data_IF_668493722670
#
_entry.id   IF_668493722670
#
_cell.length_a   1.000
_cell.length_b   1.000
_cell.length_c   1.000
_cell.angle_alpha   90.00
_cell.angle_beta   90.00
_cell.angle_gamma   90.00
#
_symmetry.space_group_name_H-M   'P 1'
#
loop_
_entity.id
_entity.type
_entity.pdbx_description
1 polymer ?
#
# COMPACT_ATOMS: atom_id res chain seq x y z
N UNK A 1 -34.83 39.92 -47.16
CA UNK A 1 -34.27 40.54 -46.32
C UNK A 1 -33.19 42.05 -46.76
N UNK A 2 -33.24 43.07 -46.03
CA UNK A 2 -32.46 44.02 -46.32
C UNK A 2 -30.98 43.64 -46.54
N UNK A 3 -30.28 44.77 -47.60
CA UNK A 3 -29.15 44.88 -48.01
C UNK A 3 -28.30 44.82 -46.92
N UNK A 4 -28.66 45.91 -45.63
CA UNK A 4 -27.94 46.59 -44.52
C UNK A 4 -28.04 44.94 -43.63
N UNK A 5 -28.79 44.26 -43.61
CA UNK A 5 -29.33 43.19 -42.60
C UNK A 5 -27.90 42.34 -42.94
N UNK A 6 -27.67 41.87 -44.16
CA UNK A 6 -26.87 41.34 -44.49
C UNK A 6 -25.50 41.43 -44.81
N UNK A 7 -25.44 43.03 -45.04
CA UNK A 7 -24.41 43.51 -44.22
C UNK A 7 -24.00 43.86 -42.70
N UNK A 8 -24.70 43.76 -42.21
CA UNK A 8 -24.19 43.57 -40.34
C UNK A 8 -23.79 42.34 -40.51
N UNK A 9 -24.64 40.97 -40.56
CA UNK A 9 -24.22 39.93 -40.62
C UNK A 9 -22.98 39.19 -40.96
N UNK A 10 -22.45 39.76 -42.00
CA UNK A 10 -20.82 40.01 -42.53
C UNK A 10 -20.23 40.67 -41.66
N UNK A 11 -20.63 41.73 -41.08
CA UNK A 11 -19.48 42.19 -40.34
C UNK A 11 -19.22 41.52 -38.96
N UNK A 12 -20.47 41.17 -38.79
CA UNK A 12 -19.88 40.35 -37.57
C UNK A 12 -19.51 38.63 -37.32
N UNK A 13 -19.90 38.46 -38.56
CA UNK A 13 -18.90 36.98 -38.98
C UNK A 13 -17.61 37.39 -39.36
N UNK A 14 -17.01 38.43 -39.79
CA UNK A 14 -16.25 38.74 -40.09
C UNK A 14 -14.89 38.94 -38.74
N UNK A 15 -15.66 39.35 -37.18
CA UNK A 15 -15.18 40.09 -36.10
C UNK A 15 -15.27 38.82 -35.56
N UNK A 16 -15.76 37.57 -35.72
CA UNK A 16 -16.09 36.38 -35.08
C UNK A 16 -14.48 35.93 -35.02
N UNK A 17 -14.72 35.79 -36.86
CA UNK A 17 -13.07 35.11 -37.23
C UNK A 17 -12.14 36.04 -36.86
N UNK A 18 -11.51 37.14 -36.83
CA UNK A 18 -10.75 37.89 -35.87
C UNK A 18 -10.69 37.75 -34.39
N UNK A 19 -11.80 37.27 -33.74
CA UNK A 19 -11.32 36.94 -32.31
C UNK A 19 -10.67 35.42 -32.78
N UNK A 20 -11.78 34.39 -33.09
CA UNK A 20 -11.22 33.32 -33.27
C UNK A 20 -9.30 33.25 -33.27
N UNK A 21 -9.30 34.17 -34.37
CA UNK A 21 -7.22 34.24 -34.90
C UNK A 21 -6.60 34.95 -33.99
N UNK A 22 -7.06 35.46 -33.05
CA UNK A 22 -6.59 36.35 -31.98
C UNK A 22 -6.70 35.05 -30.46
N UNK A 23 -7.19 33.99 -30.51
CA UNK A 23 -7.14 33.07 -29.38
C UNK A 23 -5.87 32.30 -29.91
N UNK A 24 -4.66 32.38 -29.07
CA UNK A 24 -3.90 30.69 -29.50
C UNK A 24 -4.52 29.70 -29.11
N UNK A 25 -4.92 28.33 -29.69
CA UNK A 25 -4.60 27.75 -29.48
C UNK A 25 -4.06 26.79 -28.76
N UNK A 26 -3.63 26.90 -27.54
CA UNK A 26 -2.93 26.56 -26.42
C UNK A 26 -3.97 26.57 -25.32
N UNK A 27 -4.83 25.67 -24.94
CA UNK A 27 -5.46 25.85 -24.00
C UNK A 27 -4.49 25.86 -22.71
N UNK A 28 -4.41 27.21 -21.95
CA UNK A 28 -3.91 27.04 -21.32
C UNK A 28 -4.15 26.23 -20.24
N UNK A 29 -3.11 25.23 -19.89
CA UNK A 29 -3.32 24.22 -18.62
C UNK A 29 -3.72 25.26 -17.60
N UNK A 30 -5.15 24.35 -17.29
CA UNK A 30 -5.62 24.60 -16.38
C UNK A 30 -5.02 24.66 -15.01
N UNK A 31 -4.68 26.01 -14.23
CA UNK A 31 -3.64 26.35 -13.22
C UNK A 31 -4.18 25.06 -12.09
N UNK A 32 -5.62 24.89 -12.32
CA UNK A 32 -6.15 24.06 -10.72
C UNK A 32 -6.57 22.25 -11.65
N UNK A 33 -6.52 22.19 -12.82
CA UNK A 33 -6.18 20.87 -13.12
C UNK A 33 -4.85 20.25 -13.06
N UNK A 34 -4.57 19.58 -12.25
CA UNK A 34 -3.25 18.52 -12.14
C UNK A 34 -3.46 17.23 -12.45
N UNK A 35 -2.69 16.82 -13.66
CA UNK A 35 -2.40 16.09 -14.33
C UNK A 35 -1.72 14.96 -13.08
N UNK A 36 -2.50 13.93 -12.84
CA UNK A 36 -1.58 12.72 -11.76
C UNK A 36 -1.09 11.80 -12.70
N UNK A 37 0.70 11.79 -12.70
CA UNK A 37 0.88 10.96 -13.55
C UNK A 37 0.33 9.75 -14.07
N UNK A 38 0.30 9.23 -15.42
CA UNK A 38 -0.42 7.57 -14.88
C UNK A 38 0.58 6.49 -14.64
N UNK A 39 -0.18 6.00 -13.36
CA UNK A 39 -0.03 4.69 -13.24
C UNK A 39 0.57 4.20 -13.65
N UNK A 40 2.25 3.95 -14.41
CA UNK A 40 2.45 2.83 -15.25
C UNK A 40 2.23 1.48 -15.22
N UNK A 41 0.94 1.10 -15.77
CA UNK A 41 0.57 -0.40 -15.63
C UNK A 41 1.78 -1.72 -16.16
N UNK A 42 1.95 -2.64 -15.20
CA UNK A 42 2.94 -3.70 -15.53
C UNK A 42 2.18 -4.64 -15.68
N UNK A 43 2.07 -4.96 -17.59
CA UNK A 43 1.42 -5.83 -18.25
C UNK A 43 2.14 -7.34 -18.29
N UNK A 44 1.38 -8.24 -17.50
CA UNK A 44 1.38 -9.72 -17.45
C UNK A 44 1.65 -10.41 -18.66
N UNK A 45 3.28 -10.69 -18.55
CA UNK A 45 3.53 -11.54 -19.86
C UNK A 45 4.38 -12.55 -19.56
N UNK A 46 4.25 -13.80 -20.39
CA UNK A 46 4.06 -15.13 -20.09
C UNK A 46 5.72 -15.34 -19.10
N UNK A 47 6.32 -14.67 -19.06
CA UNK A 47 7.50 -15.16 -18.40
C UNK A 47 7.40 -14.81 -16.68
N UNK A 48 7.03 -13.92 -17.16
CA UNK A 48 6.30 -12.97 -15.84
C UNK A 48 5.11 -13.93 -14.84
N UNK A 49 4.25 -14.45 -15.60
CA UNK A 49 2.91 -15.73 -15.43
C UNK A 49 3.47 -16.57 -14.78
N UNK A 50 4.56 -17.58 -15.55
CA UNK A 50 5.56 -18.79 -15.08
C UNK A 50 6.09 -18.47 -14.01
N UNK A 51 6.72 -17.26 -13.97
CA UNK A 51 7.64 -16.78 -12.23
C UNK A 51 6.65 -16.76 -11.11
N UNK A 52 5.50 -16.05 -11.34
CA UNK A 52 4.66 -15.54 -10.78
C UNK A 52 3.30 -16.18 -10.71
N UNK A 53 2.75 -17.44 -10.86
CA UNK A 53 1.49 -17.74 -11.40
C UNK A 53 0.24 -17.02 -10.41
N UNK A 54 0.51 -16.77 -9.34
CA UNK A 54 -0.28 -15.82 -8.64
C UNK A 54 -0.72 -14.47 -8.77
N UNK A 55 0.30 -13.76 -10.27
CA UNK A 55 -0.01 -12.61 -10.09
C UNK A 55 -1.51 -12.21 -10.60
N UNK A 56 -2.08 -12.61 -10.94
CA UNK A 56 -4.00 -12.97 -11.97
C UNK A 56 -4.57 -13.05 -11.11
N UNK A 57 -4.43 -13.99 -9.65
CA UNK A 57 -5.27 -13.88 -8.60
C UNK A 57 -5.84 -12.86 -8.02
N UNK A 58 -6.97 -12.70 -7.44
CA UNK A 58 -7.35 -12.18 -6.03
C UNK A 58 -7.20 -12.24 -5.25
N UNK A 59 -5.96 -11.51 -4.56
CA UNK A 59 -5.36 -11.80 -3.07
C UNK A 59 -6.39 -11.43 -2.21
N UNK A 60 -7.75 -11.16 -2.10
CA UNK A 60 -8.86 -10.45 -1.16
C UNK A 60 -9.33 -12.02 -0.89
N UNK A 61 -9.55 -12.58 -2.17
CA UNK A 61 -10.70 -14.03 -2.12
C UNK A 61 -10.33 -14.96 -1.77
N UNK A 62 -8.64 -15.58 -2.40
CA UNK A 62 -8.18 -16.49 -2.11
C UNK A 62 -7.09 -16.89 -0.81
N UNK A 63 -7.91 -17.16 0.39
CA UNK A 63 -7.16 -17.47 1.18
C UNK A 63 -6.13 -18.97 1.12
N UNK A 64 -5.02 -18.51 1.38
CA UNK A 64 -4.22 -19.83 1.84
C UNK A 64 -5.06 -20.70 2.65
N UNK A 65 -4.86 -21.98 2.54
CA UNK A 65 -5.31 -23.13 2.92
C UNK A 65 -4.20 -23.17 4.66
N UNK A 66 -4.75 -23.74 5.59
CA UNK A 66 -3.88 -23.64 6.61
C UNK A 66 -3.46 -24.96 6.24
N UNK A 67 -2.99 -25.61 5.44
CA UNK A 67 -1.66 -26.44 5.48
C UNK A 67 -0.65 -25.73 4.28
N UNK A 68 -1.44 -25.16 3.18
CA UNK A 68 0.02 -24.12 2.43
C UNK A 68 0.64 -23.18 3.49
N UNK A 69 -0.51 -22.44 3.95
CA UNK A 69 0.41 -21.64 5.22
C UNK A 69 1.18 -22.08 5.92
N UNK A 70 0.93 -23.38 6.58
CA UNK A 70 2.11 -24.17 7.23
C UNK A 70 3.23 -24.36 6.70
N UNK A 71 2.88 -24.81 5.74
CA UNK A 71 4.23 -25.03 4.52
C UNK A 71 5.29 -23.95 4.52
N UNK A 72 4.85 -22.92 3.78
CA UNK A 72 5.46 -21.96 3.64
C UNK A 72 5.98 -21.17 4.75
N UNK A 73 5.42 -21.24 6.34
CA UNK A 73 5.95 -20.44 7.53
C UNK A 73 7.01 -21.41 7.91
N UNK A 74 6.47 -22.55 8.01
CA UNK A 74 7.43 -23.71 8.74
C UNK A 74 8.59 -24.18 8.04
N UNK A 75 8.61 -24.18 6.89
CA UNK A 75 9.61 -24.34 5.74
C UNK A 75 11.16 -23.32 5.98
N UNK A 76 10.92 -22.31 6.88
CA UNK A 76 11.54 -21.23 7.21
C UNK A 76 11.46 -21.00 8.30
N UNK A 77 13.13 -21.10 9.10
CA UNK A 77 13.52 -20.89 10.87
C UNK A 77 13.23 -19.85 11.03
N UNK A 78 12.44 -19.55 12.02
CA UNK A 78 11.92 -18.69 13.07
C UNK A 78 13.42 -17.59 13.23
N UNK A 79 13.56 -16.25 13.25
CA UNK A 79 14.50 -15.54 13.80
C UNK A 79 14.02 -15.34 15.14
N UNK A 80 15.48 -15.87 15.80
CA UNK A 80 15.43 -15.33 17.18
C UNK A 80 15.37 -13.94 17.62
N UNK A 81 15.68 -13.10 17.26
CA UNK A 81 16.36 -11.66 17.59
C UNK A 81 14.48 -10.86 17.60
N UNK A 82 13.29 -11.49 16.87
CA UNK A 82 12.53 -10.83 16.95
C UNK A 82 11.34 -11.53 17.64
N UNK A 83 11.54 -10.72 19.22
CA UNK A 83 10.67 -10.70 20.61
C UNK A 83 9.43 -10.11 19.99
N UNK A 84 8.60 -10.46 20.13
CA UNK A 84 6.79 -9.37 19.81
C UNK A 84 6.75 -10.09 21.53
N UNK A 85 6.01 -9.04 22.06
CA UNK A 85 5.27 -9.55 23.26
C UNK A 85 3.79 -8.68 23.16
N UNK A 86 3.18 -9.15 22.98
CA UNK A 86 1.26 -9.04 23.16
C UNK A 86 1.48 -8.03 24.59
N UNK A 87 0.75 -6.48 24.62
CA UNK A 87 0.18 -5.92 25.12
C UNK A 87 -0.71 -6.78 26.20
N UNK A 88 -0.34 -6.63 27.05
CA UNK A 88 -1.08 -7.73 28.31
C UNK A 88 -2.76 -6.51 28.02
N UNK A 89 -3.83 -7.71 27.48
CA UNK A 89 -5.23 -6.86 28.34
C UNK A 89 -5.66 -7.35 29.64
N UNK A 90 -6.18 -6.20 30.22
CA UNK A 90 -6.83 -6.40 31.71
C UNK A 90 -7.99 -7.05 31.61
N UNK A 91 -8.74 -8.07 33.02
CA UNK A 91 -9.76 -8.19 33.11
C UNK A 91 -11.06 -7.57 32.46
N UNK A 92 -10.78 -6.30 33.07
CA UNK A 92 -11.94 -5.35 32.87
C UNK A 92 -12.37 -4.60 31.85
N UNK A 93 -11.77 -5.11 30.52
CA UNK A 93 -12.22 -5.44 29.41
C UNK A 93 -13.63 -5.63 28.49
N UNK A 94 -14.30 -4.91 28.13
CA UNK A 94 -15.38 -5.36 27.43
C UNK A 94 -14.88 -6.56 26.21
N UNK A 95 -15.94 -7.58 26.57
CA UNK A 95 -16.19 -8.76 25.49
C UNK A 95 -15.83 -8.47 23.52
N UNK A 96 -16.44 -7.04 23.90
CA UNK A 96 -16.13 -6.92 21.88
C UNK A 96 -14.69 -6.01 21.68
N UNK A 97 -14.31 -5.44 22.85
CA UNK A 97 -12.68 -5.05 22.92
C UNK A 97 -11.83 -5.91 22.96
N UNK A 98 -11.50 -7.36 23.84
CA UNK A 98 -10.87 -8.56 23.69
C UNK A 98 -11.50 -9.04 22.09
N UNK A 99 -12.48 -9.12 21.89
CA UNK A 99 -12.23 -9.60 20.32
C UNK A 99 -11.90 -9.11 19.37
N UNK A 100 -12.14 -8.07 19.39
CA UNK A 100 -11.28 -6.91 18.42
C UNK A 100 -9.58 -7.17 18.37
N UNK A 101 -9.26 -6.74 19.74
CA UNK A 101 -7.77 -7.27 19.75
C UNK A 101 -7.16 -8.46 19.68
N UNK A 102 -8.20 -9.67 19.86
CA UNK A 102 -8.10 -11.04 19.31
C UNK A 102 -7.47 -10.67 17.32
N UNK A 103 -8.49 -10.35 17.36
CA UNK A 103 -8.17 -9.99 15.32
C UNK A 103 -6.97 -9.20 15.48
N UNK A 104 -6.64 -8.09 15.85
CA UNK A 104 -5.38 -7.21 15.39
C UNK A 104 -4.05 -8.25 15.84
N UNK A 105 -4.65 -8.52 16.51
CA UNK A 105 -2.94 -9.72 17.53
C UNK A 105 -2.92 -10.53 16.34
N UNK A 106 -4.27 -10.92 16.19
CA UNK A 106 -3.44 -12.29 14.91
C UNK A 106 -3.20 -11.56 13.64
N UNK A 107 -3.55 -10.68 13.21
CA UNK A 107 -3.06 -9.63 11.97
C UNK A 107 -1.73 -9.70 12.29
N UNK A 108 -1.34 -9.01 13.20
CA UNK A 108 0.24 -8.82 13.88
C UNK A 108 1.41 -10.19 13.65
N UNK A 109 0.62 -11.51 14.27
CA UNK A 109 0.90 -12.54 14.08
C UNK A 109 1.04 -13.66 12.62
N UNK A 110 0.25 -12.75 11.94
CA UNK A 110 0.51 -13.18 10.25
C UNK A 110 1.46 -12.34 9.77
N UNK A 111 1.52 -10.83 10.30
CA UNK A 111 3.04 -9.92 9.64
C UNK A 111 4.43 -10.93 9.72
N UNK A 112 4.33 -11.21 11.29
CA UNK A 112 5.87 -11.98 11.87
C UNK A 112 5.72 -12.63 11.44
N UNK A 113 5.18 -13.77 10.64
CA UNK A 113 5.10 -14.94 10.36
C UNK A 113 6.18 -14.80 8.37
N UNK A 114 4.80 -14.04 8.01
CA UNK A 114 5.38 -13.08 6.61
C UNK A 114 6.56 -12.43 5.94
N UNK A 115 7.46 -12.51 7.32
CA UNK A 115 8.82 -12.05 7.47
C UNK A 115 9.94 -13.61 7.69
N UNK A 116 9.23 -13.88 7.53
CA UNK A 116 10.57 -15.38 7.91
C UNK A 116 10.84 -16.02 6.64
N UNK A 117 9.67 -16.06 5.32
CA UNK A 117 10.53 -16.45 4.67
C UNK A 117 11.84 -15.50 4.19
N UNK A 118 11.55 -13.99 3.87
CA UNK A 118 12.44 -13.14 3.57
C UNK A 118 13.72 -12.82 3.61
N UNK A 119 13.29 -13.71 5.18
CA UNK A 119 14.68 -13.44 6.32
C UNK A 119 15.35 -14.66 5.82
N UNK A 120 14.87 -15.78 5.56
CA UNK A 120 15.07 -16.77 5.39
C UNK A 120 16.21 -17.16 3.99
N UNK A 121 15.52 -15.90 2.82
CA UNK A 121 15.93 -15.65 2.24
C UNK A 121 17.41 -14.95 1.60
N UNK A 122 17.00 -13.86 2.65
CA UNK A 122 18.42 -13.16 2.70
C UNK A 122 19.49 -14.07 3.08
N UNK A 123 19.44 -14.78 4.43
CA UNK A 123 20.15 -15.79 4.42
C UNK A 123 20.84 -16.97 3.54
N UNK A 124 19.43 -17.26 2.87
CA UNK A 124 20.71 -18.18 1.81
C UNK A 124 21.34 -17.23 0.90
N UNK A 125 21.22 -16.31 0.94
CA UNK A 125 22.11 -15.24 -0.24
C UNK A 125 23.28 -15.36 0.15
N UNK A 126 23.44 -14.60 1.71
CA UNK A 126 24.49 -14.34 2.01
C UNK A 126 25.49 -15.56 2.01
N UNK A 127 24.52 -16.54 2.12
CA UNK A 127 25.62 -18.03 2.64
C UNK A 127 26.15 -18.65 1.14
N UNK A 128 25.29 -18.21 -0.13
CA UNK A 128 25.54 -18.28 -1.21
C UNK A 128 26.56 -17.33 -2.15
N UNK A 129 26.55 -16.56 -1.42
CA UNK A 129 27.49 -15.24 -1.91
C UNK A 129 28.02 -14.42 -1.17
N UNK A 130 29.23 -14.79 -0.19
CA UNK A 130 29.77 -14.34 0.66
C UNK A 130 29.71 -12.62 0.41
N UNK A 131 30.23 -11.76 -0.65
CA UNK A 131 30.55 -10.30 -1.20
C UNK A 131 28.96 -9.84 -1.00
N UNK A 132 27.89 -10.27 -0.55
CA UNK A 132 26.09 -9.73 -0.83
C UNK A 132 27.01 -8.52 0.24
N UNK A 133 26.53 -7.10 -0.41
CA UNK A 133 26.59 -5.80 0.00
C UNK A 133 25.18 -5.73 0.57
N UNK A 134 24.73 -4.61 1.06
CA UNK A 134 23.47 -3.82 1.40
C UNK A 134 22.90 -3.38 0.46
N UNK A 135 24.13 -3.05 -0.85
CA UNK A 135 23.51 -2.38 -2.12
C UNK A 135 22.97 -3.46 -2.97
N UNK A 136 22.99 -4.83 -2.87
CA UNK A 136 22.62 -5.50 -3.73
C UNK A 136 21.47 -5.64 -4.00
N UNK A 137 20.54 -5.78 -5.23
CA UNK A 137 19.32 -5.92 -5.52
C UNK A 137 18.39 -6.73 -4.56
N UNK A 138 18.72 -7.95 -4.40
CA UNK A 138 17.83 -8.76 -3.53
C UNK A 138 17.63 -7.83 -2.07
N UNK A 139 18.74 -7.70 -1.47
CA UNK A 139 19.12 -7.16 -0.52
C UNK A 139 18.26 -5.97 0.02
N UNK A 140 18.46 -5.18 -0.85
CA UNK A 140 17.43 -3.99 -1.17
C UNK A 140 15.84 -4.20 -1.42
N UNK A 141 15.42 -4.99 -2.54
CA UNK A 141 14.12 -5.33 -2.30
C UNK A 141 13.79 -6.23 -1.06
N UNK A 142 14.10 -7.02 -0.22
CA UNK A 142 14.00 -7.57 0.70
C UNK A 142 13.71 -7.07 2.22
N UNK A 143 14.82 -6.13 2.15
CA UNK A 143 14.32 -4.24 3.36
C UNK A 143 13.57 -4.23 2.88
N UNK A 144 13.23 -3.50 1.69
CA UNK A 144 11.64 -2.92 1.59
C UNK A 144 10.76 -3.61 1.93
N UNK A 145 10.61 -4.49 1.43
CA UNK A 145 9.48 -5.78 1.89
C UNK A 145 9.19 -5.63 3.40
N UNK A 146 10.71 -6.45 3.77
CA UNK A 146 10.43 -6.41 5.14
C UNK A 146 10.04 -4.57 6.33
N UNK A 147 10.22 -3.85 6.17
CA UNK A 147 10.27 -2.00 6.27
C UNK A 147 8.73 -1.81 6.15
N UNK A 148 8.14 -1.84 4.82
CA UNK A 148 6.69 -1.97 4.44
C UNK A 148 6.05 -2.85 5.17
N UNK A 149 6.00 -4.28 5.27
CA UNK A 149 5.70 -4.91 6.38
C UNK A 149 5.48 -4.87 8.32
N UNK A 150 6.47 -3.75 8.43
CA UNK A 150 6.52 -3.36 9.86
C UNK A 150 5.81 -1.83 9.95
N UNK A 151 5.95 -1.47 9.13
CA UNK A 151 5.01 -0.32 9.16
C UNK A 151 3.48 -0.51 8.88
N UNK A 152 3.36 -1.57 8.59
CA UNK A 152 1.61 -1.89 8.78
C UNK A 152 1.69 -2.72 10.15
N UNK A 153 2.43 -3.43 10.36
CA UNK A 153 2.48 -3.81 11.75
C UNK A 153 2.68 -3.02 13.05
N UNK A 154 2.85 -1.84 12.94
CA UNK A 154 2.92 -0.34 13.68
C UNK A 154 1.55 -0.16 13.83
N UNK A 155 0.82 0.38 12.45
CA UNK A 155 -0.33 0.73 12.11
C UNK A 155 -1.40 -0.36 13.05
N UNK A 156 -1.32 -1.35 12.79
CA UNK A 156 -1.79 -2.39 13.37
C UNK A 156 -2.03 -2.70 14.98
N UNK A 157 -0.52 -2.13 15.81
CA UNK A 157 -0.15 -2.08 16.65
C UNK A 157 -1.06 -0.70 17.33
N UNK A 158 -1.06 0.38 16.42
CA UNK A 158 -1.49 1.43 16.93
C UNK A 158 -3.37 1.44 17.00
N UNK A 159 -3.76 0.40 16.18
CA UNK A 159 -5.53 0.46 16.56
C UNK A 159 -5.36 -0.61 17.57
N UNK A 160 -4.72 -1.34 17.89
CA UNK A 160 -5.04 -2.26 19.20
C UNK A 160 -4.92 -1.53 20.70
N UNK A 161 -4.24 -0.21 20.38
CA UNK A 161 -3.78 0.73 21.52
C UNK A 161 -4.82 1.46 21.34
N UNK A 162 -5.55 2.23 20.78
CA UNK A 162 -6.43 3.11 20.65
C UNK A 162 -7.66 2.39 20.61
N UNK A 163 -8.15 0.79 20.62
CA UNK A 163 -9.32 -0.12 20.77
C UNK A 163 -9.66 -0.19 22.45
N UNK A 164 -8.12 -0.20 23.02
CA UNK A 164 -8.35 -0.58 24.37
C UNK A 164 -7.71 0.67 25.15
N UNK A 165 -8.04 2.11 24.87
CA UNK A 165 -8.23 3.23 25.08
C UNK A 165 -9.41 3.96 25.20
N UNK A 166 -10.52 3.11 24.06
CA UNK A 166 -11.52 3.61 24.35
C UNK A 166 -12.38 2.54 24.81
N UNK A 167 -12.04 1.33 24.58
CA UNK A 167 -12.72 0.36 25.48
C UNK A 167 -12.85 0.80 27.39
N UNK A 168 -11.77 1.38 27.60
CA UNK A 168 -11.84 1.68 29.57
C UNK A 168 -12.20 2.93 29.20
N UNK A 169 -12.61 3.82 28.68
CA UNK A 169 -12.93 5.50 28.79
C UNK A 169 -12.13 6.03 29.05
N UNK A 170 -11.19 5.78 29.23
CA UNK A 170 -9.76 5.95 29.51
C UNK A 170 -9.54 8.23 29.06
N UNK A 171 -9.31 9.09 29.77
CA UNK A 171 -9.03 10.48 29.90
C UNK A 171 -8.07 10.31 28.78
N UNK A 172 -7.85 11.47 28.07
CA UNK A 172 -7.27 12.04 26.95
C UNK A 172 -7.00 11.43 25.73
N UNK A 173 -5.95 11.93 24.90
CA UNK A 173 -5.54 10.87 23.89
C UNK A 173 -5.02 9.39 23.77
N UNK A 174 -5.23 8.32 23.11
CA UNK A 174 -4.39 6.97 22.83
C UNK A 174 -2.99 7.68 22.87
N UNK A 175 -1.74 6.75 23.68
CA UNK A 175 -0.85 6.48 23.72
C UNK A 175 0.18 6.33 21.98
N UNK A 176 0.80 7.47 21.17
CA UNK A 176 0.83 7.35 20.05
C UNK A 176 2.17 6.34 19.90
N UNK A 177 2.75 5.57 19.09
CA UNK A 177 3.58 5.12 18.94
C UNK A 177 4.96 5.75 17.77
N UNK A 178 4.49 6.56 17.57
CA UNK A 178 5.17 7.87 16.66
C UNK A 178 5.06 9.20 17.23
N UNK A 179 6.32 9.80 17.36
CA UNK A 179 6.07 11.56 17.82
C UNK A 179 5.53 12.10 16.42
#
# INVERSE_FOLDING_TARGET
MSEDTNAKIQALSDKFDRLLLLMPIEEPEDRFVVTRPPTTDLTVYPELFNALPSIEEDFFRIPLTEDERKDAIYSCPRSSSMNYQPLPLNDSTSAAVKKADATLHGIQAALVQATRPIDYYVHRRIQDTPEVTLDDPHIVFANTMRVLLADIAATVTQGRLDNLHKGLDLPGKPQQLVE
#
